data_IF_248227273572
#
_entry.id   IF_248227273572
#
_cell.length_a   1.000
_cell.length_b   1.000
_cell.length_c   1.000
_cell.angle_alpha   90.00
_cell.angle_beta   90.00
_cell.angle_gamma   90.00
#
_symmetry.space_group_name_H-M   'P 1'
#
loop_
_entity.id
_entity.type
_entity.pdbx_description
1 polymer ?
#
# COMPACT_ATOMS: atom_id res chain seq x y z
N UNK A 1 -0.61 29.16 -10.22
CA UNK A 1 0.80 28.41 -9.67
C UNK A 1 0.92 27.24 -8.94
N UNK A 2 0.45 27.45 -7.92
CA UNK A 2 0.45 26.96 -6.38
C UNK A 2 -0.11 24.99 -6.65
N UNK A 3 -1.47 24.74 -7.44
CA UNK A 3 -1.92 23.77 -7.57
C UNK A 3 -1.09 22.71 -8.78
N UNK A 4 -0.24 23.36 -9.89
CA UNK A 4 0.42 22.45 -11.11
C UNK A 4 1.60 22.11 -10.28
N UNK A 5 2.21 23.10 -9.45
CA UNK A 5 3.40 22.64 -8.65
C UNK A 5 3.09 20.95 -8.30
N UNK A 6 2.07 21.52 -7.48
CA UNK A 6 1.72 20.18 -6.20
C UNK A 6 1.42 18.72 -6.94
N UNK A 7 0.63 19.21 -8.33
CA UNK A 7 0.31 17.44 -9.16
C UNK A 7 1.61 16.80 -9.41
N UNK A 8 2.46 18.14 -10.07
CA UNK A 8 4.03 17.66 -10.51
C UNK A 8 4.99 17.07 -9.59
N UNK A 9 4.40 17.12 -8.45
CA UNK A 9 5.49 16.50 -6.84
C UNK A 9 4.84 15.37 -7.44
N UNK A 10 3.47 15.09 -7.08
CA UNK A 10 2.57 14.14 -6.83
C UNK A 10 3.44 13.26 -7.54
N UNK A 11 3.00 13.47 -8.70
CA UNK A 11 3.10 12.58 -10.19
C UNK A 11 4.74 11.84 -10.17
N UNK A 12 5.86 12.37 -9.54
CA UNK A 12 7.54 12.36 -9.10
C UNK A 12 7.44 11.59 -8.51
N UNK A 13 6.29 11.60 -7.04
CA UNK A 13 6.99 10.17 -5.44
C UNK A 13 6.58 9.60 -6.04
N UNK A 14 5.20 8.96 -6.80
CA UNK A 14 4.30 8.01 -7.06
C UNK A 14 5.33 7.05 -8.09
N UNK A 15 5.80 7.66 -9.18
CA UNK A 15 6.60 6.85 -9.98
C UNK A 15 8.27 6.40 -8.96
N UNK A 16 8.48 6.87 -8.08
CA UNK A 16 9.51 6.45 -7.30
C UNK A 16 9.57 5.24 -6.55
N UNK A 17 7.73 5.07 -6.18
CA UNK A 17 7.21 3.87 -5.03
C UNK A 17 6.99 2.65 -6.34
N UNK A 18 7.00 2.67 -7.62
CA UNK A 18 6.62 2.33 -8.61
C UNK A 18 7.96 1.39 -8.90
N UNK A 19 9.10 2.44 -8.67
CA UNK A 19 10.61 1.91 -9.02
C UNK A 19 10.85 1.09 -7.74
N UNK A 20 10.25 1.08 -6.43
CA UNK A 20 10.72 0.24 -5.18
C UNK A 20 10.05 -0.99 -5.36
N UNK A 21 9.16 -1.01 -5.45
CA UNK A 21 8.33 -2.56 -5.45
C UNK A 21 8.61 -3.56 -6.82
N UNK A 22 8.55 -2.87 -7.88
CA UNK A 22 9.48 -3.56 -8.91
C UNK A 22 11.01 -3.85 -9.01
N UNK A 23 11.63 -2.81 -8.34
CA UNK A 23 13.10 -3.22 -7.78
C UNK A 23 12.95 -4.60 -7.17
N UNK A 24 12.37 -5.16 -5.97
CA UNK A 24 12.56 -6.05 -5.23
C UNK A 24 12.19 -6.98 -6.23
N UNK A 25 10.95 -7.12 -7.04
CA UNK A 25 10.94 -8.57 -7.88
C UNK A 25 11.74 -9.02 -9.11
N UNK A 26 12.25 -8.08 -9.07
CA UNK A 26 14.11 -8.03 -10.60
C UNK A 26 14.68 -8.13 -9.35
N UNK A 27 15.28 -8.38 -8.47
CA UNK A 27 16.20 -9.03 -7.52
C UNK A 27 15.90 -10.17 -7.08
N UNK A 28 14.81 -11.03 -6.71
CA UNK A 28 14.44 -12.36 -6.61
C UNK A 28 14.43 -13.02 -7.80
N UNK A 29 14.05 -12.59 -8.94
CA UNK A 29 13.90 -13.20 -10.06
C UNK A 29 15.93 -13.13 -10.77
N UNK A 30 16.09 -12.43 -10.34
CA UNK A 30 18.03 -12.53 -10.23
C UNK A 30 18.90 -13.80 -9.61
N UNK A 31 18.17 -13.38 -8.31
CA UNK A 31 19.06 -14.35 -7.42
C UNK A 31 18.18 -16.04 -7.92
N UNK A 32 16.77 -16.85 -8.02
CA UNK A 32 16.91 -17.87 -8.60
C UNK A 32 17.29 -18.21 -10.40
N UNK A 33 17.49 -17.47 -10.84
CA UNK A 33 17.97 -17.46 -12.30
C UNK A 33 19.84 -17.93 -12.12
N UNK A 34 20.32 -17.57 -10.85
CA UNK A 34 22.12 -17.55 -10.97
C UNK A 34 22.01 -18.95 -9.98
N UNK A 35 20.75 -20.03 -9.37
CA UNK A 35 20.83 -21.17 -8.97
C UNK A 35 20.85 -22.13 -9.92
N UNK A 36 20.11 -21.97 -10.99
CA UNK A 36 19.76 -22.53 -12.11
C UNK A 36 20.80 -22.83 -13.31
N UNK A 37 21.81 -21.89 -13.13
CA UNK A 37 22.74 -21.94 -14.49
C UNK A 37 23.87 -22.25 -14.07
N UNK A 38 24.60 -22.83 -13.10
CA UNK A 38 25.80 -24.09 -12.62
C UNK A 38 25.74 -25.36 -12.96
N UNK A 39 24.88 -25.74 -14.44
CA UNK A 39 25.01 -27.06 -14.96
C UNK A 39 24.54 -26.75 -16.62
N UNK A 40 25.82 -25.96 -16.98
CA UNK A 40 26.45 -26.22 -18.36
C UNK A 40 26.96 -25.61 -19.47
N UNK A 41 28.31 -25.86 -19.84
CA UNK A 41 29.13 -24.92 -20.55
C UNK A 41 28.78 -25.06 -21.38
N UNK A 42 28.97 -23.86 -22.31
CA UNK A 42 30.03 -23.31 -23.43
C UNK A 42 29.06 -23.36 -25.05
N UNK A 43 29.55 -21.99 -25.47
CA UNK A 43 29.30 -21.25 -26.71
C UNK A 43 28.57 -20.34 -27.37
N UNK A 44 29.76 -19.30 -27.40
CA UNK A 44 29.50 -18.75 -29.06
C UNK A 44 28.39 -17.70 -29.08
N UNK A 45 28.54 -16.39 -29.09
CA UNK A 45 28.20 -15.45 -30.96
C UNK A 45 26.92 -14.74 -30.47
N UNK A 46 27.06 -13.39 -30.20
CA UNK A 46 26.81 -11.73 -30.77
C UNK A 46 25.64 -12.03 -31.90
N UNK A 47 24.76 -10.78 -31.31
CA UNK A 47 23.95 -9.77 -31.69
C UNK A 47 23.48 -8.74 -31.23
N UNK A 48 24.19 -7.51 -30.94
CA UNK A 48 23.83 -6.38 -30.52
C UNK A 48 22.23 -6.13 -31.39
N UNK A 49 21.61 -5.91 -30.61
CA UNK A 49 19.87 -4.87 -31.25
C UNK A 49 19.30 -4.55 -30.71
N UNK A 50 19.64 -3.03 -30.15
CA UNK A 50 18.93 -2.05 -29.27
C UNK A 50 17.81 -1.94 -30.04
N UNK A 51 16.76 -2.40 -29.44
CA UNK A 51 15.55 -1.45 -30.12
C UNK A 51 15.05 -0.55 -29.23
N UNK A 52 14.81 0.87 -29.57
CA UNK A 52 14.44 1.97 -28.90
C UNK A 52 13.34 1.36 -28.42
N UNK A 53 13.17 1.71 -27.17
CA UNK A 53 11.94 2.06 -26.31
C UNK A 53 11.46 2.86 -26.29
N UNK A 54 10.42 2.94 -27.01
CA UNK A 54 9.33 4.21 -26.68
C UNK A 54 9.14 5.03 -25.48
N UNK A 55 9.22 6.09 -25.19
CA UNK A 55 9.06 6.91 -24.28
C UNK A 55 7.40 6.06 -23.05
N UNK A 56 7.93 5.84 -22.41
CA UNK A 56 6.30 5.28 -21.45
C UNK A 56 5.50 6.14 -21.44
N UNK A 57 4.47 6.78 -21.82
CA UNK A 57 3.04 7.57 -21.31
C UNK A 57 3.30 8.08 -19.42
N UNK A 58 3.42 8.95 -19.27
CA UNK A 58 3.35 9.31 -18.08
C UNK A 58 1.68 9.06 -18.02
N UNK A 59 1.34 7.98 -17.19
CA UNK A 59 0.30 8.01 -16.78
C UNK A 59 0.16 8.94 -15.33
N UNK A 60 -1.34 10.00 -15.68
CA UNK A 60 -1.33 10.82 -14.78
C UNK A 60 -1.86 10.03 -13.14
N UNK A 61 -1.18 9.40 -12.03
CA UNK A 61 -2.12 8.89 -11.03
C UNK A 61 -2.98 9.44 -10.60
N UNK A 62 -4.40 9.19 -10.60
CA UNK A 62 -5.25 10.08 -10.17
C UNK A 62 -5.15 9.42 -8.38
N UNK A 63 -5.46 10.59 -7.70
CA UNK A 63 -5.64 10.84 -6.60
C UNK A 63 -7.02 10.76 -5.89
N UNK A 64 -7.40 9.84 -5.27
CA UNK A 64 -9.30 9.75 -4.98
C UNK A 64 -9.21 10.42 -3.29
N UNK A 65 -10.38 11.01 -3.38
CA UNK A 65 -11.03 11.68 -2.65
C UNK A 65 -11.30 10.90 -1.23
N UNK A 66 -11.17 11.14 0.33
CA UNK A 66 -12.12 10.52 1.33
C UNK A 66 -13.32 9.67 0.60
N UNK A 67 -14.00 8.60 1.12
CA UNK A 67 -15.34 8.31 0.69
C UNK A 67 -15.17 7.43 -0.66
N UNK A 68 -14.32 8.14 -1.92
CA UNK A 68 -13.97 7.95 -3.15
C UNK A 68 -13.62 6.35 -2.90
N UNK A 69 -13.97 5.90 -4.39
CA UNK A 69 -13.49 3.93 -4.80
C UNK A 69 -12.58 4.40 -5.48
N UNK A 70 -11.27 4.02 -5.37
CA UNK A 70 -9.95 3.76 -6.28
C UNK A 70 -9.74 2.22 -6.74
N UNK A 71 -9.04 1.96 -8.12
CA UNK A 71 -8.82 0.41 -8.70
C UNK A 71 -7.64 0.20 -8.35
N UNK A 72 -6.81 -0.46 -7.63
CA UNK A 72 -5.97 -0.99 -7.53
C UNK A 72 -5.22 -2.66 -7.85
N UNK A 73 -5.29 -3.17 -8.77
CA UNK A 73 -5.21 -4.39 -9.37
C UNK A 73 -6.70 -4.87 -9.27
N UNK A 74 -6.63 -6.13 -8.30
CA UNK A 74 -7.78 -6.46 -8.40
C UNK A 74 -8.67 -5.91 -6.98
N UNK A 75 -8.43 -5.16 -5.94
CA UNK A 75 -8.90 -4.23 -5.55
C UNK A 75 -9.44 -2.71 -5.88
N UNK A 76 -10.82 -3.27 -5.35
CA UNK A 76 -11.71 -1.84 -5.39
C UNK A 76 -11.45 -1.07 -3.83
N UNK A 77 -10.61 0.14 -3.45
CA UNK A 77 -10.41 0.72 -2.33
C UNK A 77 -11.15 1.85 -2.13
N UNK A 78 -11.19 2.25 -0.86
CA UNK A 78 -12.36 3.35 -0.41
C UNK A 78 -11.45 3.46 1.08
N UNK A 79 -11.03 4.54 1.38
CA UNK A 79 -10.58 5.50 2.36
C UNK A 79 -12.01 5.96 3.41
N UNK A 80 -12.43 5.08 4.27
CA UNK A 80 -13.76 5.23 4.69
C UNK A 80 -13.84 6.74 6.11
N UNK A 81 -12.79 6.54 7.20
CA UNK A 81 -12.04 7.39 8.35
C UNK A 81 -10.80 7.26 8.08
N UNK A 82 -10.25 8.34 9.23
CA UNK A 82 -8.82 8.52 9.14
C UNK A 82 -8.77 8.94 10.64
N UNK A 83 -7.65 8.49 11.72
CA UNK A 83 -7.92 8.79 13.44
C UNK A 83 -6.23 8.72 13.60
N UNK A 84 -5.79 9.89 14.07
CA UNK A 84 -4.91 10.45 14.95
C UNK A 84 -5.18 10.11 16.29
N UNK A 85 -3.97 8.89 16.83
CA UNK A 85 -4.01 8.37 18.03
C UNK A 85 -2.99 8.58 18.45
N UNK A 86 -2.43 8.26 19.90
CA UNK A 86 -1.43 7.71 20.76
C UNK A 86 -1.33 6.08 21.29
N UNK A 87 -2.74 5.68 21.18
CA UNK A 87 -2.82 4.44 21.46
C UNK A 87 -3.83 3.60 20.86
N UNK A 88 -3.54 2.99 19.67
CA UNK A 88 -4.69 1.31 19.58
C UNK A 88 -4.95 0.43 20.63
N UNK A 89 -6.44 0.90 20.89
CA UNK A 89 -7.22 -0.28 21.76
C UNK A 89 -6.71 -1.55 21.46
N UNK A 90 -6.48 -2.48 21.83
CA UNK A 90 -7.17 -3.57 21.66
C UNK A 90 -8.56 -4.29 22.23
N UNK A 91 -8.76 -5.89 22.14
CA UNK A 91 -10.14 -6.13 22.82
C UNK A 91 -10.03 -6.17 24.30
N UNK A 92 -8.72 -6.10 25.12
CA UNK A 92 -8.66 -5.79 26.14
C UNK A 92 -7.47 -4.82 26.56
N UNK A 93 -7.32 -4.39 27.23
CA UNK A 93 -6.34 -3.01 27.89
C UNK A 93 -4.93 -3.69 27.57
N UNK A 94 -4.79 -5.19 28.31
CA UNK A 94 -3.15 -5.69 27.97
C UNK A 94 -2.63 -5.42 26.38
N UNK A 95 -3.93 -5.47 25.92
CA UNK A 95 -3.35 -5.81 24.24
C UNK A 95 -3.04 -4.35 23.50
N UNK A 96 -3.32 -3.30 24.15
CA UNK A 96 -3.14 -1.86 23.79
C UNK A 96 -1.88 -1.39 22.94
N UNK A 97 -1.81 -1.02 22.18
CA UNK A 97 -0.35 0.01 21.42
C UNK A 97 -0.36 0.84 21.71
N UNK A 98 0.58 1.13 22.35
CA UNK A 98 1.01 2.81 22.65
C UNK A 98 2.15 3.31 22.35
N UNK A 99 2.30 4.51 21.69
CA UNK A 99 3.54 4.94 20.92
C UNK A 99 4.18 6.31 21.72
N UNK A 100 5.13 6.54 21.54
CA UNK A 100 5.65 8.23 21.96
C UNK A 100 5.37 9.11 21.06
N UNK A 101 5.11 8.53 19.83
CA UNK A 101 4.92 9.05 18.62
C UNK A 101 3.84 9.32 18.61
N UNK A 102 2.96 8.93 16.91
CA UNK A 102 1.92 9.06 17.05
C UNK A 102 1.52 7.95 15.55
N UNK A 103 -0.25 7.37 15.73
CA UNK A 103 -0.77 6.34 15.26
C UNK A 103 -1.28 7.41 13.88
N UNK A 104 -1.58 7.16 12.97
CA UNK A 104 -2.73 7.37 11.96
C UNK A 104 -3.07 6.05 11.30
N UNK A 105 -4.45 5.75 11.69
CA UNK A 105 -5.38 4.76 11.55
C UNK A 105 -6.09 4.91 10.72
N UNK A 106 -5.96 3.83 9.84
CA UNK A 106 -7.06 4.45 8.40
C UNK A 106 -7.92 3.36 7.95
N UNK A 107 -9.23 3.54 8.22
CA UNK A 107 -10.09 2.72 7.95
C UNK A 107 -11.05 2.85 6.31
N UNK A 108 -10.59 1.21 5.78
CA UNK A 108 -10.47 1.23 4.64
C UNK A 108 -11.71 -0.01 4.45
N UNK A 109 -12.56 0.51 3.67
CA UNK A 109 -13.16 -0.63 2.49
C UNK A 109 -12.70 -1.59 1.48
N UNK A 110 -12.80 -2.54 1.31
CA UNK A 110 -12.13 -3.53 0.51
C UNK A 110 -12.57 -4.20 -0.35
N UNK A 111 -12.74 -3.71 -1.45
CA UNK A 111 -13.78 -5.19 -2.35
C UNK A 111 -12.74 -6.06 -3.57
N UNK A 112 -12.68 -7.00 -3.19
CA UNK A 112 -12.04 -7.71 -4.28
C UNK A 112 -12.70 -8.08 -5.37
N UNK A 113 -12.73 -7.63 -6.61
CA UNK A 113 -13.19 -7.39 -7.48
C UNK A 113 -12.20 -8.65 -8.59
N UNK A 114 -11.79 -9.49 -8.25
CA UNK A 114 -11.78 -10.89 -8.61
C UNK A 114 -12.71 -11.83 -8.77
N UNK A 115 -12.03 -13.16 -9.27
CA UNK A 115 -13.52 -13.96 -10.03
C UNK A 115 -13.06 -15.22 -8.14
N UNK A 116 -11.99 -15.00 -7.80
CA UNK A 116 -11.55 -16.07 -6.24
C UNK A 116 -11.63 -15.43 -5.11
N UNK A 117 -11.79 -15.85 -4.50
CA UNK A 117 -11.12 -15.32 -3.12
C UNK A 117 -9.80 -14.69 -2.96
N UNK A 118 -9.34 -13.60 -2.18
CA UNK A 118 -7.99 -13.37 -2.12
C UNK A 118 -7.88 -12.39 -1.08
N UNK A 119 -6.72 -12.69 -0.55
CA UNK A 119 -6.14 -11.93 0.74
C UNK A 119 -5.32 -10.51 0.40
N UNK A 120 -5.50 -9.86 0.93
CA UNK A 120 -4.99 -8.13 1.21
C UNK A 120 -3.87 -8.61 2.06
N UNK A 121 -2.38 -7.47 1.90
CA UNK A 121 -1.42 -7.18 3.00
C UNK A 121 -1.61 -6.00 3.59
N UNK A 122 -1.52 -5.56 4.70
CA UNK A 122 -0.94 -4.49 4.77
C UNK A 122 0.54 -3.75 4.41
N UNK A 123 1.21 -4.21 4.12
CA UNK A 123 2.24 -4.10 3.69
C UNK A 123 2.07 -3.69 1.62
N UNK A 124 1.17 -3.47 1.37
CA UNK A 124 0.54 -3.27 0.35
C UNK A 124 0.57 -1.87 0.28
N UNK A 125 0.63 -1.21 1.48
CA UNK A 125 -0.05 0.30 1.61
C UNK A 125 1.28 1.27 2.36
N UNK A 126 1.39 1.97 1.68
CA UNK A 126 2.35 3.34 2.38
C UNK A 126 2.06 4.52 2.80
N UNK A 127 2.32 5.27 3.85
CA UNK A 127 1.64 6.39 3.84
C UNK A 127 2.94 7.18 3.39
N UNK A 128 2.64 8.23 2.66
CA UNK A 128 3.21 9.21 2.06
C UNK A 128 3.19 10.59 2.95
N UNK A 129 4.07 10.97 3.35
CA UNK A 129 4.59 12.90 3.42
C UNK A 129 5.07 13.85 2.27
N UNK A 130 3.97 13.99 1.57
CA UNK A 130 4.27 14.99 0.06
C UNK A 130 5.20 16.03 0.97
N UNK A 131 4.98 16.59 1.83
CA UNK A 131 6.17 17.88 2.53
C UNK A 131 7.26 17.31 2.28
N UNK A 132 7.49 16.27 3.34
CA UNK A 132 9.03 15.39 3.80
C UNK A 132 9.89 14.67 2.88
N UNK A 133 8.61 14.40 2.37
CA UNK A 133 8.95 13.32 0.94
C UNK A 133 9.45 12.21 1.71
N UNK A 134 8.70 11.71 3.06
CA UNK A 134 9.18 10.51 3.90
C UNK A 134 7.78 9.79 3.32
N UNK A 135 8.57 8.41 3.72
CA UNK A 135 7.37 7.38 3.39
C UNK A 135 7.70 6.48 4.85
N UNK A 136 6.17 6.21 5.04
CA UNK A 136 6.18 5.24 6.56
C UNK A 136 5.50 3.80 6.01
N UNK A 137 5.97 2.86 6.43
CA UNK A 137 5.67 1.40 6.29
C UNK A 137 3.96 1.24 7.10
N UNK A 138 3.30 0.57 7.22
CA UNK A 138 2.19 0.16 8.09
C UNK A 138 2.53 -0.50 9.16
N UNK A 139 2.42 -0.46 10.19
CA UNK A 139 3.02 -1.27 11.53
C UNK A 139 1.59 -2.41 11.68
N UNK A 140 2.17 -3.59 11.47
CA UNK A 140 1.48 -4.87 11.40
C UNK A 140 1.27 -5.18 12.84
N UNK A 141 1.84 -5.11 14.08
CA UNK A 141 1.00 -4.82 15.06
C UNK A 141 0.03 -4.07 15.42
N UNK A 142 0.17 -2.35 14.87
CA UNK A 142 -0.69 -2.07 15.67
C UNK A 142 -2.25 -2.30 15.13
N UNK A 143 -2.29 -2.28 13.35
CA UNK A 143 -2.82 -3.27 12.66
C UNK A 143 -3.84 -4.09 12.95
N UNK A 144 -3.40 -5.43 13.31
CA UNK A 144 -3.29 -6.72 14.06
C UNK A 144 -4.75 -5.94 14.91
N UNK A 145 -4.03 -5.33 15.98
CA UNK A 145 -4.27 -5.09 17.79
C UNK A 145 -6.10 -4.53 16.88
N UNK A 146 -5.94 -3.41 15.88
CA UNK A 146 -7.42 -2.88 15.86
C UNK A 146 -7.99 -3.51 15.06
N UNK A 147 -7.73 -4.68 14.09
CA UNK A 147 -9.01 -5.29 13.25
C UNK A 147 -9.30 -6.39 13.72
N UNK A 148 -8.48 -7.10 15.28
CA UNK A 148 -8.93 -8.35 16.07
C UNK A 148 -9.52 -7.89 17.10
N UNK A 149 -9.89 -6.15 17.15
CA UNK A 149 -10.87 -5.97 18.63
C UNK A 149 -12.19 -5.83 17.66
N UNK A 150 -12.09 -5.64 16.24
CA UNK A 150 -13.68 -5.33 15.29
C UNK A 150 -13.63 -6.98 15.34
N UNK A 151 -13.21 -7.73 14.36
CA UNK A 151 -13.28 -9.03 14.34
C UNK A 151 -13.59 -10.42 15.34
N UNK A 152 -13.03 -10.30 16.69
CA UNK A 152 -12.56 -11.43 17.31
C UNK A 152 -13.44 -10.87 19.06
N UNK A 153 -13.17 -9.56 18.97
CA UNK A 153 -13.70 -9.36 20.04
C UNK A 153 -15.17 -8.68 20.04
N UNK A 154 -15.45 -7.58 19.20
CA UNK A 154 -16.51 -7.26 18.61
C UNK A 154 -17.74 -8.22 17.56
N UNK A 155 -17.03 -9.15 17.36
CA UNK A 155 -17.60 -10.25 16.31
C UNK A 155 -18.02 -9.46 14.83
N UNK A 156 -17.42 -8.59 14.61
CA UNK A 156 -18.00 -7.57 13.41
C UNK A 156 -17.99 -8.25 12.21
N UNK A 157 -18.54 -8.84 11.43
CA UNK A 157 -19.02 -9.48 10.18
C UNK A 157 -18.63 -8.46 9.13
N UNK A 158 -18.66 -7.59 9.01
CA UNK A 158 -18.25 -6.23 8.10
C UNK A 158 -16.55 -6.02 7.78
N UNK A 159 -16.26 -6.70 9.18
CA UNK A 159 -14.67 -6.59 9.26
C UNK A 159 -13.81 -7.71 8.65
N UNK A 160 -12.53 -7.81 8.38
CA UNK A 160 -11.67 -9.02 7.92
C UNK A 160 -10.27 -8.86 8.80
N UNK A 161 -9.88 -9.65 9.14
CA UNK A 161 -8.14 -9.50 9.74
C UNK A 161 -7.17 -9.59 8.87
N UNK A 162 -6.17 -9.31 8.88
CA UNK A 162 -5.03 -8.95 8.18
C UNK A 162 -4.75 -10.53 7.76
N UNK A 163 -4.00 -10.47 6.57
CA UNK A 163 -4.16 -12.02 5.58
C UNK A 163 -5.21 -12.92 5.77
N UNK A 164 -6.80 -12.36 6.20
CA UNK A 164 -7.75 -12.76 5.77
C UNK A 164 -8.12 -13.09 4.53
N UNK A 165 -8.61 -13.92 3.67
CA UNK A 165 -9.61 -14.08 2.40
C UNK A 165 -10.84 -13.33 2.42
N UNK A 166 -10.99 -11.92 1.24
CA UNK A 166 -12.22 -11.07 0.58
C UNK A 166 -12.54 -12.33 -0.14
N UNK A 167 -13.64 -12.62 -0.22
CA UNK A 167 -14.29 -13.18 -1.15
C UNK A 167 -15.06 -12.12 -2.46
N UNK A 168 -15.07 -12.39 -3.58
CA UNK A 168 -15.70 -11.74 -4.82
C UNK A 168 -16.60 -11.18 -4.39
N UNK A 169 -16.83 -9.64 -4.69
CA UNK A 169 -17.94 -8.93 -4.77
C UNK A 169 -18.10 -8.71 -3.32
N UNK A 170 -17.63 -9.00 -2.72
CA UNK A 170 -18.28 -9.03 -1.13
C UNK A 170 -17.36 -7.66 -0.39
N UNK A 171 -17.73 -6.70 -0.12
CA UNK A 171 -16.63 -5.68 0.35
C UNK A 171 -16.78 -5.74 1.82
N UNK A 172 -15.59 -5.68 2.28
CA UNK A 172 -14.79 -5.83 3.88
C UNK A 172 -14.19 -4.55 4.10
N UNK A 173 -14.43 -3.96 5.27
CA UNK A 173 -13.45 -3.06 6.38
C UNK A 173 -12.48 -3.81 6.80
N UNK A 174 -11.48 -3.36 7.13
CA UNK A 174 -10.31 -3.56 7.72
C UNK A 174 -9.55 -1.59 8.20
N UNK A 175 -8.37 -2.44 9.38
CA UNK A 175 -7.74 -1.16 9.50
C UNK A 175 -6.23 -1.05 8.89
N UNK A 176 -5.71 0.23 8.56
CA UNK A 176 -4.22 0.13 8.37
C UNK A 176 -3.39 0.96 9.10
N UNK A 177 -3.06 1.04 10.00
CA UNK A 177 -1.99 2.19 10.71
C UNK A 177 -0.41 1.82 10.45
N UNK A 178 -0.43 3.38 10.44
CA UNK A 178 1.13 3.97 10.55
C UNK A 178 1.85 4.31 11.68
N UNK A 179 2.61 4.53 12.13
CA UNK A 179 3.74 5.38 13.09
C UNK A 179 4.24 6.37 12.45
N UNK A 180 3.95 7.41 12.73
CA UNK A 180 4.50 8.92 12.26
C UNK A 180 4.82 9.95 13.25
N UNK A 181 6.06 10.65 12.81
CA UNK A 181 6.73 11.65 13.88
C UNK A 181 5.17 12.38 14.70
N UNK A 182 5.49 13.06 15.43
CA UNK A 182 4.60 13.60 16.49
C UNK A 182 4.32 15.03 15.57
N UNK A 183 4.88 15.58 14.73
CA UNK A 183 5.02 16.70 14.03
C UNK A 183 4.18 16.38 12.67
N UNK A 184 4.21 15.21 12.29
CA UNK A 184 3.07 14.98 10.46
C UNK A 184 2.29 15.54 10.64
N UNK A 185 1.94 15.62 9.52
CA UNK A 185 0.46 16.85 9.34
C UNK A 185 -0.32 15.87 8.32
N UNK A 186 -1.52 15.14 8.88
CA UNK A 186 -2.75 14.46 7.67
C UNK A 186 -2.93 15.60 6.80
N UNK A 187 -2.67 16.74 6.68
CA UNK A 187 -2.72 17.61 5.06
C UNK A 187 -1.92 17.39 4.10
N UNK A 188 -0.88 16.70 4.45
CA UNK A 188 0.44 16.44 3.49
C UNK A 188 0.35 14.85 3.22
N UNK A 189 -0.38 13.85 4.02
CA UNK A 189 -0.41 12.77 3.91
C UNK A 189 -1.46 12.05 2.92
N UNK A 190 -0.75 10.95 1.85
CA UNK A 190 -1.18 10.50 0.83
C UNK A 190 -1.16 9.04 1.44
N UNK A 191 -2.53 8.18 1.20
CA UNK A 191 -1.98 6.86 1.32
C UNK A 191 -1.91 6.48 -0.17
N UNK A 192 -1.07 5.39 -0.30
CA UNK A 192 -0.86 4.96 -1.31
C UNK A 192 -0.74 3.45 -1.49
N UNK A 193 -1.45 2.55 -2.48
CA UNK A 193 -1.17 1.29 -2.49
C UNK A 193 -0.77 1.05 -3.91
N UNK A 194 -0.10 0.00 -3.54
CA UNK A 194 0.53 -0.37 -5.27
C UNK A 194 0.19 -1.93 -4.72
N UNK A 195 0.16 -2.39 -6.40
CA UNK A 195 -0.08 -4.01 -6.80
C UNK A 195 1.19 -4.16 -7.27
N UNK A 196 1.35 -5.60 -7.35
CA UNK A 196 2.42 -6.20 -8.09
C UNK A 196 2.98 -6.51 -9.22
N UNK A 197 1.83 -5.50 -10.36
CA UNK A 197 2.17 -4.81 -11.64
C UNK A 197 2.81 -3.41 -11.60
N UNK A 198 2.99 -2.88 -10.17
CA UNK A 198 3.90 -2.00 -10.77
C UNK A 198 2.94 -0.49 -10.33
N UNK A 199 1.57 -0.70 -10.27
CA UNK A 199 0.47 0.15 -10.79
C UNK A 199 0.48 0.79 -9.07
N UNK A 200 0.76 2.00 -8.85
CA UNK A 200 -0.08 2.48 -7.73
C UNK A 200 -1.24 3.69 -7.78
N UNK A 201 -2.20 3.52 -6.90
CA UNK A 201 -3.18 4.34 -6.39
C UNK A 201 -2.59 5.36 -4.99
N UNK A 202 -3.33 6.52 -5.25
CA UNK A 202 -3.17 7.09 -4.20
C UNK A 202 -4.34 7.66 -3.45
N UNK A 203 -4.65 7.92 -2.12
CA UNK A 203 -5.50 8.61 -1.24
C UNK A 203 -5.73 9.41 -0.60
N UNK A 204 -6.57 10.81 -0.53
CA UNK A 204 -5.93 11.54 0.37
C UNK A 204 -6.57 11.18 1.86
N UNK A 205 -5.99 11.61 2.53
CA UNK A 205 -6.45 11.00 4.23
C UNK A 205 -7.07 11.94 5.10
N UNK A 206 -7.44 13.16 4.38
CA UNK A 206 -8.05 14.48 5.05
C UNK A 206 -8.89 15.25 3.71
#
# INVERSE_FOLDING_TARGET
MKKRVIIEIIGAILIFIVGYFAGDTVAINRMNKTVDSKVSSETSDTSTSSKPTKPKEEQKQKIYKLGEEGTSGNWGIKVLDVQELTTIQGGDSSDNRTTQQKFIMVKLQLNNKSQAAAQYSNEEFILDDTKTKAQYKSSMEAGETANQKETIYNKNSEFVGINEDVNPNTPKQTYVVFEVPKDFNMENGILIHGDNDGKAVGYNIK
#
